data_IF_717427106472
#
_entry.id   IF_717427106472
#
_cell.length_a   1.000
_cell.length_b   1.000
_cell.length_c   1.000
_cell.angle_alpha   90.00
_cell.angle_beta   90.00
_cell.angle_gamma   90.00
#
_symmetry.space_group_name_H-M   'P 1'
#
loop_
_entity.id
_entity.type
_entity.pdbx_description
1 polymer ?
#
# COMPACT_ATOMS: atom_id res chain seq x y z
N UNK A 1 2.83 -13.01 -4.34
CA UNK A 1 3.62 -12.15 -4.52
C UNK A 1 4.84 -11.06 -3.95
N UNK A 2 4.28 -10.11 -3.42
CA UNK A 2 4.64 -9.19 -2.32
C UNK A 2 5.59 -10.31 -1.56
N UNK A 3 4.71 -11.00 -0.40
CA UNK A 3 5.56 -11.82 0.82
C UNK A 3 6.97 -12.78 -0.11
N UNK A 4 6.87 -13.27 -1.32
CA UNK A 4 7.67 -14.02 -2.52
C UNK A 4 8.79 -13.45 -2.51
N UNK A 5 8.56 -11.60 -2.98
CA UNK A 5 9.47 -10.59 -2.83
C UNK A 5 10.09 -10.06 -1.77
N UNK A 6 10.29 -10.86 -0.24
CA UNK A 6 10.46 -10.25 0.97
C UNK A 6 9.91 -9.51 1.06
N UNK A 7 8.60 -8.54 0.96
CA UNK A 7 8.29 -7.24 1.23
C UNK A 7 7.39 -7.75 1.93
N UNK A 8 6.77 -6.75 3.07
CA UNK A 8 5.65 -6.61 3.63
C UNK A 8 4.69 -5.94 3.22
N UNK A 9 3.76 -6.93 3.49
CA UNK A 9 2.34 -6.54 2.82
C UNK A 9 1.34 -5.77 3.91
N UNK A 10 0.87 -4.97 3.46
CA UNK A 10 0.10 -4.17 4.10
C UNK A 10 -1.31 -4.42 3.47
N UNK A 11 -2.38 -4.49 4.76
CA UNK A 11 -4.09 -3.85 4.25
C UNK A 11 -4.24 -3.02 5.42
N UNK A 12 -4.27 -2.00 4.26
CA UNK A 12 -5.37 -0.18 4.35
C UNK A 12 -6.52 -0.60 4.74
N UNK A 13 -6.75 -0.10 5.89
CA UNK A 13 -8.71 -0.36 5.71
C UNK A 13 -9.50 1.41 6.76
N UNK A 14 -8.34 1.86 6.65
CA UNK A 14 -8.74 3.51 7.18
C UNK A 14 -7.37 4.11 6.70
N UNK A 15 -7.48 5.67 6.69
CA UNK A 15 -6.78 6.84 6.60
C UNK A 15 -6.18 6.42 7.74
N UNK A 16 -6.45 6.35 8.97
CA UNK A 16 -6.05 6.20 10.07
C UNK A 16 -4.99 5.20 10.45
N UNK A 17 -4.97 3.88 10.26
CA UNK A 17 -4.48 2.88 9.82
C UNK A 17 -3.25 3.53 9.59
N UNK A 18 -3.07 3.68 8.35
CA UNK A 18 -1.92 4.02 7.44
C UNK A 18 -0.95 4.34 8.42
N UNK A 19 -1.28 5.79 9.23
CA UNK A 19 -0.72 6.74 10.05
C UNK A 19 0.32 5.86 11.27
N UNK A 20 -0.64 5.32 11.65
CA UNK A 20 -0.33 4.44 12.94
C UNK A 20 0.76 3.98 12.94
N UNK A 21 0.39 2.84 11.81
CA UNK A 21 0.87 1.60 11.36
C UNK A 21 2.20 1.46 10.41
N UNK A 22 2.26 2.85 9.33
CA UNK A 22 3.14 2.77 8.32
C UNK A 22 3.76 4.14 8.31
N UNK A 23 3.30 5.03 8.75
CA UNK A 23 4.09 6.62 8.57
C UNK A 23 5.01 6.91 9.76
N UNK A 24 3.96 7.32 10.90
CA UNK A 24 4.58 7.11 12.19
C UNK A 24 5.71 6.52 12.67
N UNK A 25 5.76 4.70 12.63
CA UNK A 25 6.47 3.91 12.69
C UNK A 25 8.11 4.26 11.76
N UNK A 26 7.73 4.71 10.52
CA UNK A 26 8.76 5.07 9.69
C UNK A 26 9.36 6.22 9.57
N UNK A 27 8.95 7.29 10.62
CA UNK A 27 9.50 8.65 10.74
C UNK A 27 10.03 7.85 11.94
N UNK A 28 9.52 7.58 12.93
CA UNK A 28 10.09 7.68 14.38
C UNK A 28 11.42 6.04 14.61
N UNK A 29 11.45 5.15 13.82
CA UNK A 29 11.74 4.01 13.80
C UNK A 29 12.81 3.57 12.55
N UNK A 30 12.42 4.21 11.82
CA UNK A 30 13.21 3.91 10.50
C UNK A 30 12.28 2.80 9.40
N UNK A 31 11.43 2.08 10.27
CA UNK A 31 10.37 0.76 9.94
C UNK A 31 10.53 -0.37 8.61
N UNK A 32 10.03 1.50 7.64
CA UNK A 32 10.05 1.84 5.91
C UNK A 32 11.00 2.11 5.74
N UNK A 33 11.81 2.06 4.17
CA UNK A 33 12.19 3.01 3.54
C UNK A 33 11.67 3.10 2.66
N UNK A 34 10.73 2.28 2.09
CA UNK A 34 10.15 2.21 0.23
C UNK A 34 8.95 1.25 0.48
N UNK A 35 8.42 2.03 -0.34
CA UNK A 35 6.95 0.77 -0.52
C UNK A 35 6.21 1.36 -2.39
N UNK A 36 5.11 0.33 -2.15
CA UNK A 36 4.35 0.35 -3.67
C UNK A 36 3.08 0.69 -2.68
N UNK A 37 1.96 1.44 -3.22
CA UNK A 37 0.66 1.80 -2.89
C UNK A 37 0.17 1.85 -4.26
N UNK A 38 -1.21 0.82 -3.96
CA UNK A 38 -2.34 1.01 -5.04
C UNK A 38 -3.21 1.88 -4.26
N UNK A 39 -4.05 2.73 -4.53
CA UNK A 39 -4.78 3.54 -4.11
C UNK A 39 -5.71 4.59 -4.84
N UNK A 40 -7.15 5.14 -3.86
CA UNK A 40 -7.79 5.82 -5.08
C UNK A 40 -7.12 7.01 -5.00
N UNK A 41 -7.36 8.15 -6.69
CA UNK A 41 -6.60 9.23 -7.12
C UNK A 41 -6.99 10.01 -6.20
N UNK A 42 -8.35 10.21 -5.29
CA UNK A 42 -8.41 11.45 -4.51
C UNK A 42 -7.44 11.32 -3.00
N UNK A 43 -6.80 10.44 -3.11
CA UNK A 43 -5.80 10.13 -1.56
C UNK A 43 -4.41 10.07 -2.30
N UNK A 44 -4.21 10.32 -3.40
CA UNK A 44 -2.82 10.08 -3.98
C UNK A 44 -1.46 11.48 -3.43
N UNK A 45 -2.58 12.64 -3.61
CA UNK A 45 -1.43 13.84 -3.03
C UNK A 45 -1.50 13.65 -1.36
N UNK A 46 -2.52 13.73 -0.47
CA UNK A 46 -2.23 13.91 0.93
C UNK A 46 -1.37 12.21 1.33
N UNK A 47 -1.19 11.45 0.04
CA UNK A 47 -0.75 10.29 0.19
C UNK A 47 0.91 10.54 -0.15
N UNK A 48 1.41 11.30 -0.86
CA UNK A 48 2.18 11.50 -1.09
C UNK A 48 3.28 12.56 0.29
N UNK A 49 2.10 13.60 0.10
CA UNK A 49 2.61 14.77 1.19
C UNK A 49 3.34 13.22 2.67
N UNK A 50 2.24 12.23 3.04
CA UNK A 50 2.67 11.65 3.74
C UNK A 50 4.58 10.47 4.09
N UNK A 51 3.91 10.58 2.40
CA UNK A 51 5.55 9.62 2.47
C UNK A 51 6.58 10.66 2.52
N UNK A 52 6.61 11.61 1.82
CA UNK A 52 7.55 12.77 1.94
C UNK A 52 8.27 13.35 3.72
N UNK A 53 7.28 13.27 4.33
CA UNK A 53 7.23 13.72 5.47
C UNK A 53 7.95 12.38 6.35
N UNK A 54 7.62 10.90 6.24
CA UNK A 54 7.93 10.15 6.63
C UNK A 54 9.26 9.23 6.01
N UNK A 55 9.86 10.18 4.62
CA UNK A 55 11.29 9.74 4.62
C UNK A 55 10.95 7.99 3.59
N UNK A 56 9.51 7.89 3.23
CA UNK A 56 9.36 6.60 2.66
C UNK A 56 9.39 7.21 1.23
N UNK A 57 10.49 6.15 0.00
CA UNK A 57 9.97 6.39 -1.22
C UNK A 57 9.19 5.40 -1.37
N UNK A 58 7.75 6.00 -2.16
CA UNK A 58 7.08 5.33 -2.84
C UNK A 58 7.24 5.58 -4.31
N UNK A 59 6.17 4.12 -4.99
CA UNK A 59 5.60 4.38 -6.12
C UNK A 59 3.79 3.85 -5.95
N UNK A 60 3.14 5.07 -6.75
CA UNK A 60 1.59 5.01 -6.57
C UNK A 60 0.78 4.70 -7.87
N UNK A 61 -0.16 3.92 -7.57
CA UNK A 61 -0.68 3.21 -8.47
C UNK A 61 -2.21 3.38 -7.89
N UNK A 62 -2.87 4.38 -9.32
CA UNK A 62 -4.46 4.46 -9.08
C UNK A 62 -5.40 3.01 -9.26
N UNK A 63 -6.44 2.63 -8.38
CA UNK A 63 -7.29 1.69 -9.16
C UNK A 63 -8.05 1.93 -10.35
N UNK A 64 -8.45 0.72 -11.16
CA UNK A 64 -8.92 0.98 -12.72
C UNK A 64 -10.67 1.21 -12.34
N UNK A 65 -11.34 0.24 -11.36
CA UNK A 65 -12.66 0.58 -10.84
C UNK A 65 -11.97 0.67 -8.91
N UNK A 66 -13.87 1.32 -8.75
CA UNK A 66 -14.02 1.14 -7.27
C UNK A 66 -13.04 2.41 -6.80
N UNK A 67 -12.60 3.96 -7.57
CA UNK A 67 -11.68 4.77 -7.44
C UNK A 67 -12.78 5.84 -6.39
N UNK A 68 -12.07 6.31 -5.72
CA UNK A 68 -13.08 7.64 -4.66
C UNK A 68 -12.40 8.40 -5.82
N UNK A 69 -13.03 9.39 -6.38
CA UNK A 69 -12.80 11.05 -7.09
C UNK A 69 -12.57 12.34 -6.63
N UNK A 70 -13.98 11.89 -5.32
CA UNK A 70 -14.27 13.09 -4.36
C UNK A 70 -14.37 12.86 -2.72
N UNK A 71 -14.13 13.93 -1.89
CA UNK A 71 -14.29 14.09 -0.60
C UNK A 71 -15.58 12.90 -0.23
N UNK A 72 -16.75 13.08 -0.69
CA UNK A 72 -17.74 12.26 -0.56
C UNK A 72 -17.24 10.54 -0.38
N UNK A 73 -17.42 10.56 -1.24
CA UNK A 73 -17.04 8.94 -1.88
C UNK A 73 -15.71 8.61 -1.34
N UNK A 74 -14.82 9.34 -1.26
CA UNK A 74 -13.74 8.81 -0.26
C UNK A 74 -14.20 8.30 1.52
N UNK A 75 -14.85 9.22 1.72
CA UNK A 75 -15.54 9.45 2.93
C UNK A 75 -16.69 8.04 3.13
N UNK A 76 -17.06 7.76 2.18
CA UNK A 76 -18.34 6.74 2.59
C UNK A 76 -17.13 5.17 2.57
N UNK A 77 -16.73 5.13 1.71
CA UNK A 77 -15.18 4.14 1.78
C UNK A 77 -14.34 3.80 2.79
N UNK A 78 -14.14 5.21 3.39
CA UNK A 78 -13.34 4.87 4.59
C UNK A 78 -14.56 4.18 5.94
N UNK A 79 -15.34 4.43 5.82
CA UNK A 79 -16.32 3.72 6.69
C UNK A 79 -17.22 2.93 5.98
N UNK A 80 -16.01 2.03 5.13
CA UNK A 80 -16.65 0.86 4.75
C UNK A 80 -17.52 0.32 3.99
N UNK A 81 -18.20 1.49 3.18
CA UNK A 81 -19.22 1.79 2.32
C UNK A 81 -19.10 2.02 0.91
N UNK A 82 -19.23 0.86 -0.17
CA UNK A 82 -18.29 0.91 -1.45
C UNK A 82 -19.05 0.01 -2.34
N UNK A 83 -19.76 1.18 -3.32
CA UNK A 83 -20.47 0.74 -4.47
C UNK A 83 -19.97 -0.38 -5.64
N UNK A 84 -18.51 -0.02 -6.11
CA UNK A 84 -17.64 -0.77 -6.80
C UNK A 84 -16.92 -1.63 -6.22
N UNK A 85 -16.47 -2.79 -6.72
CA UNK A 85 -15.45 -3.63 -6.30
C UNK A 85 -13.96 -2.84 -6.91
N UNK A 86 -12.82 -3.01 -5.91
CA UNK A 86 -11.56 -1.99 -6.11
C UNK A 86 -10.74 -3.23 -6.89
N UNK A 87 -10.50 -2.67 -8.22
CA UNK A 87 -9.56 -3.33 -9.28
C UNK A 87 -8.57 -2.58 -9.74
N UNK A 88 -7.73 -3.42 -10.22
CA UNK A 88 -6.47 -2.52 -10.85
C UNK A 88 -6.46 -3.34 -12.14
N UNK A 89 -5.76 -2.77 -13.25
CA UNK A 89 -5.70 -3.13 -14.62
C UNK A 89 -4.66 -3.93 -14.75
N UNK A 90 -4.57 -4.52 -15.80
CA UNK A 90 -3.25 -5.71 -16.49
C UNK A 90 -2.49 -4.79 -16.58
N UNK A 91 -2.16 -4.07 -17.10
CA UNK A 91 -0.99 -2.73 -17.49
C UNK A 91 -0.24 -2.85 -15.97
N UNK A 92 -1.13 -2.11 -14.40
CA UNK A 92 -0.55 -1.69 -13.43
C UNK A 92 -0.43 -2.78 -12.70
N UNK A 93 -1.03 -4.10 -13.17
CA UNK A 93 -0.52 -5.32 -11.92
C UNK A 93 0.62 -5.46 -12.97
N UNK A 94 1.13 -5.51 -14.29
CA UNK A 94 2.73 -5.95 -14.28
C UNK A 94 3.48 -5.11 -14.04
N UNK A 95 3.39 -3.36 -14.49
CA UNK A 95 4.30 -2.64 -13.66
C UNK A 95 4.35 -3.08 -11.97
N UNK A 96 3.66 -3.25 -10.98
CA UNK A 96 3.48 -3.67 -9.93
C UNK A 96 4.41 -4.88 -9.60
N UNK A 97 4.24 -6.09 -10.86
CA UNK A 97 5.33 -7.47 -10.06
C UNK A 97 6.65 -6.93 -10.74
N UNK A 98 7.15 -5.84 -11.88
CA UNK A 98 8.61 -5.66 -12.23
C UNK A 98 9.23 -4.84 -10.97
N UNK A 99 8.28 -4.16 -10.25
CA UNK A 99 8.85 -2.83 -9.45
C UNK A 99 9.16 -4.20 -7.99
N UNK A 100 8.43 -4.86 -7.93
CA UNK A 100 8.84 -5.80 -6.60
C UNK A 100 9.53 -6.94 -7.23
N UNK A 101 9.64 -7.15 -8.29
CA UNK A 101 11.40 -7.98 -8.69
C UNK A 101 12.12 -7.18 -8.75
N UNK A 102 12.40 -5.97 -8.60
CA UNK A 102 13.90 -4.88 -8.77
C UNK A 102 14.25 -4.76 -7.38
N UNK A 103 12.89 -4.67 -6.63
CA UNK A 103 12.60 -4.59 -5.20
C UNK A 103 13.41 -5.76 -4.61
N UNK A 104 13.69 -6.95 -5.01
CA UNK A 104 14.12 -7.95 -4.16
C UNK A 104 15.49 -8.97 -4.45
N UNK A 105 15.96 -8.37 -3.26
CA UNK A 105 17.42 -9.12 -3.51
C UNK A 105 17.10 -10.56 -3.42
N UNK A 106 16.55 -11.06 -2.65
CA UNK A 106 16.13 -12.86 -3.05
C UNK A 106 15.00 -13.16 -2.23
N UNK A 107 14.70 -13.93 -3.62
CA UNK A 107 13.36 -14.69 -3.43
C UNK A 107 13.17 -15.87 -2.52
N UNK A 108 11.95 -15.53 -1.42
CA UNK A 108 11.70 -16.31 -0.64
C UNK A 108 10.56 -17.38 -1.33
N UNK A 109 11.45 -18.73 -1.18
CA UNK A 109 10.41 -20.24 -1.77
C UNK A 109 9.36 -20.51 -0.56
N UNK A 110 9.29 -19.55 1.02
CA UNK A 110 8.55 -20.29 1.48
C UNK A 110 7.46 -19.08 1.75
N UNK A 111 6.34 -19.70 2.26
CA UNK A 111 4.93 -18.98 2.13
C UNK A 111 4.34 -18.94 3.37
N UNK A 112 5.92 -18.83 4.65
CA UNK A 112 5.22 -18.23 5.77
C UNK A 112 5.44 -16.99 5.88
N UNK A 113 4.49 -16.42 6.77
CA UNK A 113 4.44 -14.92 7.05
C UNK A 113 3.62 -14.96 8.78
N UNK A 114 4.13 -14.03 9.19
CA UNK A 114 3.87 -13.36 10.65
C UNK A 114 3.16 -12.25 10.47
N UNK A 115 1.44 -12.39 11.05
CA UNK A 115 0.95 -11.02 10.82
C UNK A 115 0.85 -10.30 11.99
N UNK A 116 1.11 -9.14 12.17
CA UNK A 116 0.73 -8.12 13.24
C UNK A 116 -0.11 -7.14 12.44
N UNK A 117 -1.52 -6.97 13.54
CA UNK A 117 -2.29 -6.23 13.01
C UNK A 117 -2.76 -6.61 11.27
N UNK A 118 -2.75 -5.74 10.52
CA UNK A 118 -2.75 -5.01 9.32
C UNK A 118 -1.61 -5.68 8.33
N UNK A 119 -0.15 -5.79 9.35
CA UNK A 119 0.80 -6.07 8.23
C UNK A 119 1.13 -7.72 8.34
N UNK A 120 1.44 -7.77 7.01
CA UNK A 120 1.93 -9.50 7.20
C UNK A 120 3.30 -9.14 6.63
N UNK A 121 4.09 -10.00 7.62
CA UNK A 121 5.53 -9.87 7.12
C UNK A 121 5.99 -11.16 6.62
N UNK A 122 6.84 -11.15 5.83
CA UNK A 122 7.74 -12.54 5.03
C UNK A 122 8.14 -13.17 6.15
N UNK A 123 8.31 -14.20 6.45
CA UNK A 123 8.90 -15.27 7.49
C UNK A 123 10.18 -15.58 6.71
#
# INVERSE_FOLDING_TARGET
MALEAGAAFYIMTSAQDILFDVFAPSLNEGKFSSGLFVLCRYSMRPFAAGLLASGIRGWLFPFETGDCRDYRTWLLADRGTKDERTEINEPTRRTVREVLAKMTKKPQSDTHFDRRGNVLYPG
#
